data_IF_867632815079
#
_entry.id   IF_867632815079
#
_cell.length_a   1.000
_cell.length_b   1.000
_cell.length_c   1.000
_cell.angle_alpha   90.00
_cell.angle_beta   90.00
_cell.angle_gamma   90.00
#
_symmetry.space_group_name_H-M   'P 1'
#
loop_
_entity.id
_entity.type
_entity.pdbx_description
1 polymer ?
#
# COMPACT_ATOMS: atom_id res chain seq x y z
N UNK A 1 -14.90 3.05 9.84
CA UNK A 1 -14.49 3.41 8.48
C UNK A 1 -15.70 4.02 8.06
N UNK A 2 -14.85 4.87 6.75
CA UNK A 2 -15.87 6.16 6.28
C UNK A 2 -15.82 5.25 4.22
N UNK A 3 -16.91 4.80 4.11
CA UNK A 3 -16.95 4.38 2.70
C UNK A 3 -17.45 5.20 1.87
N UNK A 4 -16.23 5.87 0.54
CA UNK A 4 -16.41 6.33 -0.80
C UNK A 4 -16.73 5.94 -1.68
N UNK A 5 -17.62 5.73 -2.17
CA UNK A 5 -18.18 4.76 -3.40
C UNK A 5 -17.31 5.61 -4.57
N UNK A 6 -17.02 4.75 -6.20
CA UNK A 6 -16.85 5.35 -6.90
C UNK A 6 -17.21 4.69 -8.43
N UNK A 7 -17.13 5.25 -9.43
CA UNK A 7 -17.87 4.27 -10.62
C UNK A 7 -17.29 3.35 -11.04
N UNK A 8 -15.95 3.54 -11.41
CA UNK A 8 -14.67 2.87 -11.93
C UNK A 8 -13.39 3.21 -11.20
N UNK A 9 -12.38 2.20 -11.75
CA UNK A 9 -11.07 2.65 -11.32
C UNK A 9 -10.40 4.07 -11.53
N UNK A 10 -10.77 4.95 -12.54
CA UNK A 10 -10.54 6.11 -12.80
C UNK A 10 -10.77 7.50 -11.45
N UNK A 11 -11.97 6.95 -10.98
CA UNK A 11 -12.94 7.95 -9.78
C UNK A 11 -12.55 7.22 -8.62
N UNK A 12 -11.87 6.21 -8.64
CA UNK A 12 -11.60 5.62 -7.52
C UNK A 12 -9.82 5.87 -7.15
N UNK A 13 -9.32 6.12 -8.39
CA UNK A 13 -7.91 7.05 -8.46
C UNK A 13 -8.00 8.13 -8.00
N UNK A 14 -9.05 9.17 -8.94
CA UNK A 14 -9.04 10.53 -8.70
C UNK A 14 -9.44 10.83 -6.96
N UNK A 15 -10.70 10.01 -6.31
CA UNK A 15 -10.95 10.69 -4.80
C UNK A 15 -9.96 9.89 -4.25
N UNK A 16 -9.08 9.16 -4.15
CA UNK A 16 -7.86 8.54 -3.30
C UNK A 16 -6.58 9.94 -3.46
N UNK A 17 -6.32 10.36 -4.69
CA UNK A 17 -5.74 11.51 -5.06
C UNK A 17 -5.92 12.73 -4.87
N UNK A 18 -7.48 13.03 -4.25
CA UNK A 18 -7.76 14.51 -3.73
C UNK A 18 -7.37 13.96 -2.28
N UNK A 19 -7.82 12.77 -1.96
CA UNK A 19 -7.37 12.90 -0.20
C UNK A 19 -5.73 13.05 -0.11
N UNK A 20 -4.76 12.40 -0.47
CA UNK A 20 -3.26 12.55 -0.13
C UNK A 20 -3.03 14.15 -0.62
N UNK A 21 -3.80 14.58 -2.06
CA UNK A 21 -3.09 16.21 -2.07
C UNK A 21 -3.97 17.00 -0.60
N UNK A 22 -4.89 16.83 -0.33
CA UNK A 22 -5.57 17.30 0.70
C UNK A 22 -4.29 17.14 2.70
N UNK A 23 -3.84 15.98 2.31
CA UNK A 23 -3.13 15.45 3.28
C UNK A 23 -1.85 16.46 3.03
N UNK A 24 -1.31 16.46 2.15
CA UNK A 24 -0.28 17.30 1.47
C UNK A 24 -0.55 18.63 1.95
N UNK A 25 -1.41 19.16 1.55
CA UNK A 25 -1.53 20.81 1.87
C UNK A 25 -1.95 20.70 3.14
N UNK A 26 -2.28 20.31 3.96
CA UNK A 26 -2.76 20.66 5.12
C UNK A 26 -1.35 20.48 5.91
N UNK A 27 -0.18 19.58 5.65
CA UNK A 27 0.76 19.21 6.40
C UNK A 27 2.13 18.61 5.61
N UNK A 28 2.28 19.79 5.29
CA UNK A 28 3.61 19.68 3.86
C UNK A 28 4.81 18.82 4.06
N UNK A 29 5.09 18.74 5.44
CA UNK A 29 5.98 17.75 5.66
C UNK A 29 5.53 16.33 6.09
N UNK A 30 4.59 16.25 6.04
CA UNK A 30 3.56 14.61 5.97
C UNK A 30 4.50 13.30 5.47
N UNK A 31 3.81 12.10 6.53
CA UNK A 31 4.77 11.09 6.60
C UNK A 31 3.74 10.75 5.65
N UNK A 32 3.74 10.55 4.28
CA UNK A 32 2.95 9.18 3.57
C UNK A 32 3.56 7.94 3.17
N UNK A 33 3.09 6.54 4.06
CA UNK A 33 3.05 5.68 3.50
C UNK A 33 2.39 4.73 2.18
N UNK A 34 3.14 4.17 1.31
CA UNK A 34 2.92 4.18 -0.12
C UNK A 34 3.10 2.98 0.18
N UNK A 35 1.99 1.99 -1.55
CA UNK A 35 1.97 1.05 -1.59
C UNK A 35 1.99 0.82 -3.23
N UNK A 36 2.48 -0.26 -3.60
CA UNK A 36 2.86 -0.79 -4.95
C UNK A 36 1.86 -1.47 -5.49
N UNK A 37 1.93 -2.04 -6.93
CA UNK A 37 0.80 -2.81 -7.56
C UNK A 37 -0.15 -2.11 -8.72
N UNK A 38 -0.73 -2.62 -8.91
CA UNK A 38 -1.61 -2.26 -9.89
C UNK A 38 -3.22 -0.78 -9.39
N UNK A 39 -3.17 -0.97 -8.43
CA UNK A 39 -4.05 -0.30 -7.58
C UNK A 39 -4.02 1.28 -7.31
N UNK A 40 -2.45 1.28 -6.86
CA UNK A 40 -2.34 3.16 -6.80
C UNK A 40 -1.73 3.78 -8.10
N UNK A 41 -1.55 2.99 -9.00
CA UNK A 41 -1.27 4.07 -10.31
C UNK A 41 -1.66 4.97 -10.82
N UNK A 42 -2.91 4.78 -10.52
CA UNK A 42 -4.05 5.70 -10.94
C UNK A 42 -3.91 7.01 -10.04
N UNK A 43 -3.51 6.84 -8.77
CA UNK A 43 -3.76 7.82 -7.78
C UNK A 43 -2.39 8.68 -7.94
N UNK A 44 -1.18 8.00 -8.13
CA UNK A 44 -0.20 8.50 -8.18
C UNK A 44 -0.14 9.37 -9.86
N UNK A 45 -0.49 9.06 -10.93
CA UNK A 45 -0.90 9.70 -11.85
C UNK A 45 -1.86 10.92 -11.91
N UNK A 46 -2.60 11.16 -10.87
CA UNK A 46 -3.97 11.85 -10.43
C UNK A 46 -2.82 13.24 -9.75
N UNK A 47 -1.76 12.16 -8.68
CA UNK A 47 -0.79 13.25 -8.05
C UNK A 47 0.18 14.35 -8.60
N UNK A 48 0.73 13.31 -9.67
CA UNK A 48 1.28 14.03 -10.68
C UNK A 48 1.05 14.96 -11.40
N UNK A 49 -0.29 14.64 -12.15
CA UNK A 49 -1.09 15.84 -12.91
C UNK A 49 -1.55 17.04 -11.49
N UNK A 50 -1.35 16.84 -10.49
CA UNK A 50 -1.57 17.91 -9.54
C UNK A 50 -0.33 18.80 -9.27
N UNK A 51 0.50 17.98 -9.04
CA UNK A 51 1.97 18.62 -9.24
C UNK A 51 2.37 19.02 -10.31
N UNK A 52 2.36 18.64 -11.59
CA UNK A 52 2.17 19.32 -12.70
C UNK A 52 2.13 20.91 -13.20
N UNK A 53 0.87 21.25 -12.44
CA UNK A 53 -0.52 21.76 -12.43
C UNK A 53 -0.02 23.01 -11.62
N UNK A 54 0.85 23.16 -10.29
CA UNK A 54 1.37 23.38 -9.34
C UNK A 54 0.49 23.57 -8.16
N UNK A 55 -0.35 22.74 -8.07
CA UNK A 55 -1.29 22.35 -6.63
C UNK A 55 -0.50 22.12 -5.99
N UNK A 56 0.59 21.39 -5.49
CA UNK A 56 1.20 20.20 -4.96
C UNK A 56 2.39 20.23 -5.32
N UNK A 57 3.21 20.95 -4.00
CA UNK A 57 4.76 20.21 -3.63
C UNK A 57 5.22 19.36 -2.94
N UNK A 58 5.96 18.26 -3.33
CA UNK A 58 6.37 17.48 -2.69
C UNK A 58 7.40 17.42 -1.82
N UNK A 59 8.45 18.01 -1.74
CA UNK A 59 9.45 19.20 -1.30
C UNK A 59 9.84 18.65 0.08
N UNK A 60 8.99 19.10 1.02
CA UNK A 60 8.94 18.48 2.67
C UNK A 60 8.57 16.93 2.76
N UNK A 61 7.62 16.64 1.77
CA UNK A 61 7.26 15.09 1.97
C UNK A 61 8.38 14.23 1.86
N UNK A 62 7.95 12.93 3.50
CA UNK A 62 8.40 11.97 3.34
C UNK A 62 7.46 10.75 3.07
N UNK A 63 8.34 9.55 2.35
CA UNK A 63 7.47 8.40 2.30
C UNK A 63 8.07 7.06 3.29
N UNK A 64 7.15 6.19 3.53
CA UNK A 64 7.17 4.69 3.51
C UNK A 64 6.77 3.82 2.71
N UNK A 65 7.38 3.35 2.04
CA UNK A 65 6.89 2.10 1.61
C UNK A 65 6.17 0.94 2.31
N UNK A 66 5.52 -0.21 1.93
CA UNK A 66 5.08 -1.30 2.86
C UNK A 66 5.91 -2.52 2.35
N UNK A 67 6.41 -2.58 1.63
CA UNK A 67 6.85 -3.73 1.25
C UNK A 67 8.16 -3.77 0.45
N UNK A 68 9.23 -4.59 0.27
CA UNK A 68 10.29 -4.66 -1.34
C UNK A 68 10.63 -6.30 -1.31
N UNK A 69 10.74 -6.86 -2.35
CA UNK A 69 11.17 -7.88 -2.58
C UNK A 69 12.65 -8.05 -2.05
N UNK A 70 12.82 -9.33 -1.39
CA UNK A 70 14.33 -10.06 -1.61
C UNK A 70 14.79 -10.44 -2.75
N UNK A 71 16.17 -10.19 -2.36
CA UNK A 71 16.96 -10.48 -3.58
C UNK A 71 17.17 -9.79 -5.05
N UNK A 72 16.13 -8.95 -5.05
CA UNK A 72 16.33 -7.20 -6.32
C UNK A 72 16.72 -6.00 -5.68
N UNK A 73 17.50 -5.55 -6.33
CA UNK A 73 18.24 -4.27 -6.38
C UNK A 73 17.18 -3.21 -6.81
N UNK A 74 17.84 -2.43 -6.46
CA UNK A 74 17.06 -0.79 -6.24
C UNK A 74 16.64 -0.32 -7.26
N UNK A 75 17.44 -0.55 -8.61
CA UNK A 75 17.78 -0.87 -9.90
C UNK A 75 17.18 -1.71 -10.99
N UNK A 76 16.78 -3.20 -10.31
CA UNK A 76 15.76 -4.01 -10.75
C UNK A 76 14.68 -3.32 -11.15
N UNK A 77 14.52 -3.77 -12.73
CA UNK A 77 13.39 -3.19 -13.05
C UNK A 77 11.72 -3.71 -12.39
N UNK A 78 11.57 -4.58 -11.86
CA UNK A 78 10.61 -5.53 -11.42
C UNK A 78 10.66 -5.06 -9.34
N UNK A 79 11.57 -3.95 -9.16
CA UNK A 79 12.07 -3.84 -7.32
C UNK A 79 10.91 -2.99 -7.58
N UNK A 80 10.14 -2.80 -6.06
CA UNK A 80 9.41 -2.08 -5.72
C UNK A 80 9.77 -0.75 -5.45
N UNK A 81 11.34 -0.18 -5.03
CA UNK A 81 12.02 1.21 -5.51
C UNK A 81 11.93 1.56 -6.79
N UNK A 82 12.54 0.77 -7.92
CA UNK A 82 12.21 1.18 -8.75
C UNK A 82 10.56 1.48 -9.50
N UNK A 83 9.98 0.47 -9.24
CA UNK A 83 8.22 0.78 -9.44
C UNK A 83 8.20 2.16 -8.94
N UNK A 84 7.94 2.46 -7.69
CA UNK A 84 7.81 3.78 -7.18
C UNK A 84 8.55 5.19 -7.58
N UNK A 85 9.90 4.86 -8.17
CA UNK A 85 10.67 5.98 -9.14
C UNK A 85 9.68 6.13 -10.46
N UNK A 86 9.66 5.09 -10.65
CA UNK A 86 8.93 5.21 -12.18
C UNK A 86 7.12 5.52 -12.37
N UNK A 87 7.16 5.47 -11.39
CA UNK A 87 5.53 6.03 -10.98
C UNK A 87 5.03 7.30 -10.13
N UNK A 88 6.24 7.46 -9.45
CA UNK A 88 5.88 8.99 -8.82
C UNK A 88 7.10 9.64 -8.65
N UNK A 89 8.10 9.23 -7.95
CA UNK A 89 9.19 9.72 -7.25
C UNK A 89 10.17 10.64 -8.30
N UNK A 90 9.92 9.96 -9.71
CA UNK A 90 11.01 10.94 -10.20
C UNK A 90 10.02 11.83 -11.49
N UNK A 91 9.05 11.68 -11.14
CA UNK A 91 7.65 13.01 -11.83
C UNK A 91 7.45 13.66 -10.72
N UNK A 92 7.74 14.00 -9.39
CA UNK A 92 7.51 15.18 -8.61
C UNK A 92 8.50 15.80 -7.68
N UNK A 93 8.87 16.50 -7.48
CA UNK A 93 10.28 17.64 -6.71
C UNK A 93 10.43 16.78 -5.58
N UNK A 94 9.62 15.77 -4.73
CA UNK A 94 10.62 15.31 -3.84
C UNK A 94 12.07 14.57 -3.43
N UNK A 95 12.67 15.14 -2.59
CA UNK A 95 13.80 14.61 -2.26
C UNK A 95 13.81 13.36 -2.04
N UNK A 96 14.75 12.35 -2.74
CA UNK A 96 14.83 11.13 -2.49
C UNK A 96 15.16 10.41 -1.27
N UNK A 97 16.20 11.53 -0.81
CA UNK A 97 16.88 10.74 0.51
C UNK A 97 15.59 10.81 1.76
N UNK A 98 14.50 11.51 1.16
CA UNK A 98 12.97 11.07 1.87
C UNK A 98 12.40 10.09 1.76
N UNK A 99 12.29 9.21 0.96
CA UNK A 99 11.39 8.01 0.35
C UNK A 99 12.32 6.93 0.80
N UNK A 100 11.51 6.03 1.64
CA UNK A 100 12.31 4.75 2.31
C UNK A 100 11.47 3.76 1.72
N UNK A 101 12.24 2.70 1.75
CA UNK A 101 11.87 0.97 1.30
C UNK A 101 12.59 0.12 1.97
N UNK A 102 12.12 -0.88 2.18
CA UNK A 102 12.70 -2.09 2.63
C UNK A 102 13.71 -2.54 1.59
N UNK A 103 14.84 -2.74 2.67
CA UNK A 103 16.11 -3.07 1.29
C UNK A 103 16.12 -4.39 1.27
N UNK A 104 15.74 -4.97 0.42
CA UNK A 104 15.88 -6.31 -0.28
C UNK A 104 16.82 -6.71 -0.47
N UNK A 105 18.26 -6.48 -0.52
CA UNK A 105 19.58 -6.88 -0.44
C UNK A 105 20.17 -6.85 0.52
N UNK A 106 19.39 -6.51 1.68
CA UNK A 106 19.97 -7.12 3.15
C UNK A 106 19.94 -8.45 3.51
N UNK A 107 21.13 -9.60 3.61
CA UNK A 107 21.03 -10.62 3.75
C UNK A 107 20.97 -11.14 5.51
N UNK A 108 20.81 -10.28 6.33
CA UNK A 108 19.90 -10.29 7.99
C UNK A 108 18.82 -9.62 7.47
N UNK A 109 17.66 -10.52 7.42
CA UNK A 109 16.68 -10.25 7.70
C UNK A 109 15.25 -9.53 9.08
N UNK A 110 16.39 -10.14 10.62
CA UNK A 110 16.12 -9.69 11.35
C UNK A 110 16.65 -8.44 11.22
N UNK A 111 17.94 -7.69 11.17
CA UNK A 111 18.34 -6.72 11.18
C UNK A 111 17.73 -5.43 10.11
N UNK A 112 17.20 -5.85 9.18
CA UNK A 112 16.31 -5.31 8.51
C UNK A 112 15.07 -5.22 8.20
N UNK A 113 14.62 -5.79 9.09
CA UNK A 113 13.26 -5.73 10.08
C UNK A 113 12.98 -4.58 10.89
N UNK A 114 14.02 -4.80 11.83
CA UNK A 114 14.34 -3.66 13.22
C UNK A 114 14.74 -2.34 12.24
N UNK A 115 15.63 -2.39 10.89
CA UNK A 115 15.77 -1.03 10.68
C UNK A 115 14.96 -0.34 10.23
N UNK A 116 13.73 -1.02 9.58
CA UNK A 116 12.95 -0.42 8.71
C UNK A 116 11.66 0.18 9.82
N UNK A 117 11.97 -1.28 10.65
CA UNK A 117 10.69 -0.22 12.13
C UNK A 117 11.46 1.04 12.52
N UNK A 118 12.42 0.76 12.87
CA UNK A 118 13.46 2.36 13.17
C UNK A 118 12.82 3.60 12.67
N UNK A 119 13.34 3.43 10.99
CA UNK A 119 12.81 4.49 10.35
C UNK A 119 11.19 4.73 10.48
N UNK A 120 10.23 4.09 10.80
CA UNK A 120 9.01 4.23 10.67
C UNK A 120 8.65 4.79 12.41
N UNK A 121 9.12 4.47 12.98
CA UNK A 121 9.45 4.57 14.43
C UNK A 121 9.45 6.49 14.54
N UNK A 122 10.99 6.51 13.86
CA UNK A 122 11.69 7.76 13.70
C UNK A 122 10.31 9.00 13.20
N UNK A 123 9.81 8.52 12.68
CA UNK A 123 8.73 9.60 11.93
C UNK A 123 7.31 9.75 12.82
N UNK A 124 7.59 8.48 13.56
CA UNK A 124 6.03 8.75 14.59
C UNK A 124 5.17 8.22 13.61
N UNK A 125 4.60 6.79 12.66
CA UNK A 125 4.07 6.40 11.77
C UNK A 125 3.93 7.57 10.75
N UNK A 126 3.12 6.74 9.95
CA UNK A 126 2.22 7.53 8.82
C UNK A 126 1.58 8.21 9.13
N UNK A 127 1.72 9.75 8.67
CA UNK A 127 0.17 10.90 8.28
C UNK A 127 -0.64 9.92 7.77
N UNK A 128 -0.34 9.38 6.38
CA UNK A 128 -1.16 8.76 5.96
C UNK A 128 -0.94 7.60 5.15
N UNK A 129 -1.35 6.26 5.65
CA UNK A 129 -1.06 4.89 4.79
C UNK A 129 -2.09 4.46 3.53
N UNK A 130 -1.53 4.67 2.61
CA UNK A 130 -2.14 4.30 1.48
C UNK A 130 -1.76 2.89 1.23
N UNK A 131 -3.35 1.91 0.64
CA UNK A 131 -3.36 -0.10 0.84
C UNK A 131 -4.07 0.38 -0.76
N UNK A 132 -3.47 -1.12 -1.03
CA UNK A 132 -4.35 -2.01 -1.58
C UNK A 132 -4.88 -2.71 -1.29
N UNK A 133 -6.07 -3.57 -2.05
CA UNK A 133 -6.52 -4.79 -0.91
C UNK A 133 -5.97 -6.44 -1.91
N UNK A 134 -5.66 -7.09 -1.22
CA UNK A 134 -5.30 -8.66 -2.30
C UNK A 134 -6.55 -9.31 -2.26
N UNK A 135 -6.53 -10.15 -3.44
CA UNK A 135 -7.84 -10.93 -3.35
C UNK A 135 -8.04 -12.06 -2.33
N UNK A 136 -7.31 -11.94 -1.28
CA UNK A 136 -7.80 -12.93 -0.29
C UNK A 136 -7.82 -12.40 0.72
N UNK A 137 -7.56 -10.96 0.97
CA UNK A 137 -7.75 -9.97 2.23
C UNK A 137 -6.71 -9.21 2.30
N UNK A 138 -5.56 -9.81 1.99
CA UNK A 138 -3.96 -9.48 2.83
C UNK A 138 -3.60 -7.99 2.30
N UNK A 139 -3.34 -7.22 2.95
CA UNK A 139 -3.09 -5.69 2.57
C UNK A 139 -1.07 -5.68 3.07
N UNK A 140 -0.42 -4.74 2.43
CA UNK A 140 1.17 -5.51 1.85
C UNK A 140 1.18 -7.09 1.32
N UNK A 141 2.05 -7.30 1.97
CA UNK A 141 2.55 -8.91 1.77
C UNK A 141 2.01 -9.83 3.39
N UNK A 142 1.06 -8.79 4.13
CA UNK A 142 0.62 -9.73 5.32
C UNK A 142 -0.60 -10.84 4.49
N UNK A 143 -0.40 -11.75 4.56
CA UNK A 143 -1.24 -12.96 3.80
C UNK A 143 -2.07 -13.63 5.20
N UNK A 144 -3.13 -14.55 5.17
CA UNK A 144 -3.73 -14.84 5.77
C UNK A 144 -3.00 -15.86 6.92
N UNK A 145 -2.95 -15.54 7.80
CA UNK A 145 -2.39 -16.44 9.10
C UNK A 145 -3.54 -16.46 9.99
N UNK A 146 -2.59 -17.51 11.28
CA UNK A 146 -3.28 -17.67 12.67
C UNK A 146 -3.12 -16.12 13.41
N UNK A 147 -1.97 -15.18 12.97
CA UNK A 147 -2.00 -14.19 14.07
C UNK A 147 -1.77 -12.64 13.24
N UNK A 148 -1.76 -11.79 13.82
CA UNK A 148 -1.30 -10.31 12.98
C UNK A 148 -0.36 -10.45 13.34
N UNK A 149 0.56 -9.96 12.50
CA UNK A 149 2.01 -9.43 12.23
C UNK A 149 2.12 -7.77 13.29
N UNK A 150 3.43 -7.75 14.11
CA UNK A 150 3.45 -6.62 14.93
C UNK A 150 4.45 -5.52 14.07
N UNK A 151 5.42 -5.85 13.74
CA UNK A 151 6.36 -5.10 13.07
C UNK A 151 6.37 -5.80 11.70
N UNK A 152 7.69 -4.71 11.00
CA UNK A 152 8.26 -5.32 9.99
C UNK A 152 8.68 -6.76 9.94
N UNK A 153 8.12 -7.65 8.60
CA UNK A 153 8.33 -8.91 8.95
C UNK A 153 9.04 -8.98 7.49
N UNK A 154 10.17 -10.86 7.42
CA UNK A 154 10.38 -11.39 6.30
C UNK A 154 9.79 -12.37 5.97
N UNK A 155 8.68 -12.73 5.13
CA UNK A 155 7.92 -13.17 4.54
C UNK A 155 7.88 -14.28 3.69
N UNK A 156 7.55 -15.35 3.13
CA UNK A 156 7.45 -16.43 2.00
C UNK A 156 6.61 -15.65 1.66
N UNK A 157 6.30 -15.72 -0.04
CA UNK A 157 5.10 -15.20 -0.92
C UNK A 157 4.36 -16.60 -0.94
N UNK A 158 2.96 -16.45 -1.09
CA UNK A 158 2.02 -17.82 -1.46
C UNK A 158 1.90 -17.83 -2.99
N UNK A 159 2.02 -19.09 -3.29
CA UNK A 159 1.68 -19.09 -4.59
C UNK A 159 0.90 -18.46 -5.31
N UNK A 160 -0.22 -18.16 -4.75
CA UNK A 160 -1.07 -17.12 -5.64
C UNK A 160 -0.94 -16.00 -5.51
N UNK A 161 0.01 -15.33 -5.04
CA UNK A 161 0.70 -14.00 -4.77
C UNK A 161 1.35 -14.39 -5.94
N UNK A 162 2.96 -15.45 -6.31
CA UNK A 162 3.74 -15.68 -6.57
C UNK A 162 2.47 -15.67 -8.18
N UNK A 163 2.00 -16.44 -8.47
CA UNK A 163 1.28 -16.36 -9.89
C UNK A 163 0.32 -14.95 -9.90
N UNK A 164 0.04 -14.38 -9.25
CA UNK A 164 -0.75 -12.57 -9.07
C UNK A 164 0.15 -12.35 -9.82
N UNK A 165 1.31 -12.24 -9.29
CA UNK A 165 2.67 -11.49 -9.75
C UNK A 165 3.55 -11.72 -10.97
N UNK A 166 3.54 -12.99 -11.39
CA UNK A 166 3.93 -13.45 -12.68
C UNK A 166 4.10 -12.59 -14.24
N UNK A 167 2.39 -12.19 -13.94
CA UNK A 167 2.63 -10.81 -15.22
C UNK A 167 3.29 -9.89 -15.30
N UNK A 168 4.23 -9.69 -14.61
CA UNK A 168 5.35 -8.46 -14.33
C UNK A 168 6.63 -9.08 -14.55
N UNK A 169 6.85 -10.36 -14.33
CA UNK A 169 8.24 -11.19 -14.86
C UNK A 169 8.25 -11.85 -16.12
N UNK A 170 9.16 -12.28 -16.57
CA UNK A 170 9.16 -12.72 -18.04
C UNK A 170 9.23 -14.56 -17.77
N UNK A 171 8.75 -15.32 -16.47
CA UNK A 171 8.94 -16.38 -15.89
C UNK A 171 8.36 -16.60 -14.86
N UNK A 172 7.48 -17.28 -14.33
CA UNK A 172 7.05 -17.73 -12.57
C UNK A 172 8.45 -17.53 -11.77
N UNK A 173 9.33 -18.48 -12.48
CA UNK A 173 10.22 -18.51 -11.59
C UNK A 173 11.32 -17.52 -11.71
N UNK A 174 11.42 -16.06 -12.42
CA UNK A 174 12.17 -15.24 -12.27
C UNK A 174 10.91 -14.17 -10.59
N UNK A 175 9.91 -14.86 -10.53
CA UNK A 175 9.11 -14.23 -9.33
C UNK A 175 10.12 -14.23 -7.97
N UNK A 176 10.14 -13.25 -7.66
CA UNK A 176 10.63 -13.46 -6.21
C UNK A 176 9.75 -14.38 -5.42
N UNK A 177 10.36 -14.95 -4.36
CA UNK A 177 9.50 -16.02 -3.38
C UNK A 177 9.40 -15.41 -1.88
N UNK A 178 10.35 -14.39 -1.27
CA UNK A 178 10.41 -13.57 -0.17
C UNK A 178 10.17 -11.99 -0.23
N UNK A 179 9.44 -11.53 0.92
CA UNK A 179 9.62 -10.57 0.90
C UNK A 179 10.09 -9.79 2.14
N UNK A 180 10.47 -8.17 2.43
CA UNK A 180 9.87 -7.28 3.77
C UNK A 180 8.70 -6.87 3.26
N UNK A 181 7.92 -6.85 4.63
CA UNK A 181 6.76 -6.02 4.24
C UNK A 181 6.24 -5.77 5.98
N UNK A 182 5.86 -4.46 5.94
CA UNK A 182 5.41 -4.20 7.41
C UNK A 182 4.44 -4.49 7.57
N UNK A 183 4.40 -4.30 8.58
CA UNK A 183 3.60 -5.59 10.18
C UNK A 183 2.20 -4.62 9.97
N UNK A 184 1.12 -5.59 10.44
CA UNK A 184 -0.12 -4.89 10.64
C UNK A 184 -0.06 -3.89 11.95
N UNK A 185 0.78 -4.12 12.77
CA UNK A 185 0.83 -3.24 13.81
C UNK A 185 1.62 -1.88 13.94
N UNK A 186 2.49 -1.81 12.58
CA UNK A 186 2.75 -0.64 11.93
C UNK A 186 1.88 0.38 10.86
N UNK A 187 1.03 -0.74 10.40
CA UNK A 187 0.21 -0.05 9.77
C UNK A 187 -0.98 0.55 10.60
N UNK A 188 -1.27 -0.07 11.67
CA UNK A 188 -2.20 0.34 12.45
C UNK A 188 -2.01 1.75 13.08
N UNK A 189 -0.56 1.52 13.51
CA UNK A 189 0.28 2.96 13.95
C UNK A 189 -0.36 4.38 13.36
N UNK A 190 -0.51 4.22 11.99
CA UNK A 190 -0.92 5.86 10.84
C UNK A 190 -2.07 6.44 11.40
N UNK A 191 -2.25 7.61 11.48
CA UNK A 191 -2.92 9.03 11.51
C UNK A 191 -4.24 8.51 10.77
N UNK A 192 -3.65 7.59 9.54
CA UNK A 192 -5.28 7.39 8.76
C UNK A 192 -4.91 6.70 7.52
N UNK A 193 -5.68 5.79 7.35
CA UNK A 193 -5.51 4.69 6.80
C UNK A 193 -6.48 5.08 5.53
N UNK A 194 -6.00 4.92 4.47
CA UNK A 194 -6.47 5.43 2.96
C UNK A 194 -6.27 3.84 2.02
N UNK A 195 -7.70 2.95 1.73
CA UNK A 195 -7.49 2.26 1.07
C UNK A 195 -8.57 1.85 -0.44
N UNK A 196 -7.80 1.45 -1.30
CA UNK A 196 -8.36 1.92 -3.01
C UNK A 196 -8.59 0.16 -3.30
N UNK A 197 -9.68 0.45 -3.75
CA UNK A 197 -9.99 -1.14 -3.89
C UNK A 197 -10.80 -0.95 -5.33
N UNK A 198 -10.62 -1.49 -6.65
CA UNK A 198 -11.51 -1.58 -7.64
C UNK A 198 -11.60 -3.25 -8.38
N UNK A 199 -12.43 -3.16 -9.31
CA UNK A 199 -12.95 -4.52 -10.28
C UNK A 199 -13.45 -5.87 -9.15
N UNK A 200 -14.55 -6.44 -9.64
CA UNK A 200 -15.12 -7.36 -9.28
C UNK A 200 -14.23 -8.43 -8.41
N UNK A 201 -13.34 -8.61 -8.71
CA UNK A 201 -12.00 -9.58 -8.12
C UNK A 201 -11.79 -9.54 -6.74
N UNK A 202 -12.61 -8.49 -6.45
CA UNK A 202 -12.13 -7.64 -4.90
C UNK A 202 -13.07 -7.67 -4.17
N UNK A 203 -14.65 -8.51 -4.64
CA UNK A 203 -15.72 -7.91 -4.32
C UNK A 203 -15.83 -9.13 -3.07
N UNK A 204 -15.11 -10.09 -3.31
CA UNK A 204 -15.53 -11.14 -2.09
C UNK A 204 -14.50 -10.46 -0.63
N UNK A 205 -13.49 -10.26 -1.07
CA UNK A 205 -11.94 -9.78 -0.16
C UNK A 205 -12.74 -8.95 0.79
N UNK A 206 -12.91 -7.96 -0.26
CA UNK A 206 -13.95 -6.18 0.18
C UNK A 206 -15.14 -6.75 1.39
N UNK A 207 -15.91 -8.14 0.74
CA UNK A 207 -17.25 -8.43 2.28
C UNK A 207 -16.54 -8.98 3.33
N UNK A 208 -15.60 -9.85 3.00
CA UNK A 208 -14.94 -10.71 4.32
C UNK A 208 -14.06 -9.67 4.74
N UNK A 209 -13.31 -8.34 4.45
CA UNK A 209 -12.40 -7.75 5.20
C UNK A 209 -13.57 -6.66 5.83
N UNK A 210 -14.24 -5.90 5.55
CA UNK A 210 -15.43 -5.10 5.76
C UNK A 210 -16.54 -4.97 6.50
N UNK A 211 -17.19 -6.42 5.94
CA UNK A 211 -18.35 -6.32 6.25
C UNK A 211 -18.69 -7.76 7.42
N UNK A 212 -17.50 -8.37 7.42
CA UNK A 212 -17.27 -9.99 8.30
C UNK A 212 -16.49 -9.80 9.29
N UNK A 213 -16.41 -10.70 10.23
CA UNK A 213 -15.61 -10.90 11.18
C UNK A 213 -13.96 -10.34 11.22
N UNK A 214 -13.75 -9.58 12.25
CA UNK A 214 -12.39 -9.27 12.18
C UNK A 214 -11.00 -10.53 12.57
N UNK A 215 -10.48 -10.71 11.75
CA UNK A 215 -9.52 -12.41 12.12
C UNK A 215 -8.36 -12.13 10.95
N UNK A 216 -7.49 -12.83 11.68
CA UNK A 216 -5.92 -12.88 11.11
C UNK A 216 -6.16 -13.51 9.47
N UNK A 217 -7.16 -14.26 9.23
CA UNK A 217 -7.54 -15.25 7.91
C UNK A 217 -7.94 -14.24 6.94
N UNK A 218 -8.39 -13.05 7.26
CA UNK A 218 -8.95 -11.85 6.19
C UNK A 218 -8.20 -10.87 6.86
N UNK A 219 -6.73 -10.58 6.43
CA UNK A 219 -6.03 -9.39 7.23
C UNK A 219 -6.34 -7.65 6.96
N UNK A 220 -6.71 -7.51 5.98
CA UNK A 220 -7.35 -6.16 5.94
C UNK A 220 -9.06 -6.06 6.79
N UNK A 221 -9.43 -6.98 7.64
CA UNK A 221 -10.43 -6.94 8.50
C UNK A 221 -10.36 -6.11 9.61
N UNK A 222 -8.61 -6.27 10.14
CA UNK A 222 -8.66 -5.13 10.78
C UNK A 222 -8.58 -3.88 10.98
N UNK A 223 -8.63 -3.44 9.72
CA UNK A 223 -8.35 -1.83 9.30
C UNK A 223 -10.34 -1.52 10.10
N UNK A 224 -11.06 -2.06 10.45
CA UNK A 224 -12.18 -2.51 11.00
C UNK A 224 -12.16 -1.18 12.32
N UNK A 225 -10.97 -1.69 13.25
CA UNK A 225 -10.67 -1.46 14.53
C UNK A 225 -9.81 0.52 14.21
N UNK A 226 -9.66 0.48 12.80
CA UNK A 226 -9.17 1.72 13.02
C UNK A 226 -9.68 2.81 13.00
N UNK A 227 -9.57 3.96 13.69
CA UNK A 227 -9.83 5.34 14.24
C UNK A 227 -10.18 6.19 13.08
N UNK A 228 -9.58 6.04 12.32
CA UNK A 228 -9.70 7.33 10.90
C UNK A 228 -9.34 6.26 9.86
N UNK A 229 -10.09 5.44 9.36
CA UNK A 229 -10.21 4.30 8.03
C UNK A 229 -11.16 5.03 6.77
N UNK A 230 -10.93 4.93 6.04
CA UNK A 230 -10.90 5.51 4.42
C UNK A 230 -11.11 4.29 3.42
N UNK A 231 -12.24 3.62 2.93
CA UNK A 231 -12.36 2.36 1.89
C UNK A 231 -13.01 3.34 0.49
N UNK A 232 -12.11 3.81 -0.16
CA UNK A 232 -12.84 3.91 -1.69
C UNK A 232 -13.12 3.26 -2.76
N UNK A 233 -13.75 2.30 -3.36
CA UNK A 233 -14.11 1.50 -3.76
C UNK A 233 -14.84 1.52 -5.31
N UNK A 234 -14.72 1.10 -6.37
CA UNK A 234 -16.00 1.02 -7.16
C UNK A 234 -16.93 0.43 -7.05
N UNK A 235 -18.17 0.72 -7.83
CA UNK A 235 -19.29 -0.58 -7.81
C UNK A 235 -18.79 -2.14 -8.07
N UNK A 236 -17.89 -2.38 -8.75
CA UNK A 236 -17.49 -4.20 -9.62
C UNK A 236 -16.91 -4.32 -7.94
N UNK A 237 -16.13 -3.40 -6.67
CA UNK A 237 -15.52 -4.13 -5.83
C UNK A 237 -16.56 -4.19 -4.49
N UNK A 238 -17.69 -3.18 -4.89
CA UNK A 238 -19.05 -3.67 -4.10
C UNK A 238 -20.06 -4.23 -4.22
N UNK A 239 -20.12 -5.10 -5.39
CA UNK A 239 -20.62 -5.82 -6.16
C UNK A 239 -21.66 -6.62 -4.68
N UNK A 240 -21.11 -7.63 -3.96
CA UNK A 240 -21.57 -8.35 -2.95
C UNK A 240 -22.04 -7.55 -1.75
N UNK A 241 -21.99 -6.11 -1.73
CA UNK A 241 -22.24 -5.61 -0.43
C UNK A 241 -23.23 -4.60 -0.78
N UNK A 242 -23.97 -4.59 -1.53
CA UNK A 242 -24.35 -3.92 -2.01
C UNK A 242 -25.85 -3.71 -1.05
N UNK A 243 -26.56 -4.94 -0.15
CA UNK A 243 -27.95 -4.73 0.32
C UNK A 243 -27.45 -4.20 1.83
N UNK A 244 -26.02 -4.03 2.03
CA UNK A 244 -25.64 -3.83 3.05
C UNK A 244 -24.56 -2.14 3.52
N UNK A 245 -25.14 -1.87 2.24
CA UNK A 245 -24.73 0.10 1.80
C UNK A 245 -26.25 0.74 2.17
#
# INVERSE_FOLDING_TARGET
MRLIRAKDYQDVSRKAANIIAAQIQLKPDCVLGLATGSSPVGTYKELIAKYESGDLDFSQVKTVNLDEYVGLTKEHDQSYAYFMRANLFDHVNIDQANCNIPNGMNPDADAECARYDAVIDGFGGADLQLLGLGPNGHIGFNEPADAFAKGTNHVKLTDSTIDANQRFFAKREDVPTEAYTMGIGSIMKAKRVLLVCNGAGKAQAVKDCFFGPIKPQAPGSILQLHPDFTLVADEAALSLVKDLL
#
